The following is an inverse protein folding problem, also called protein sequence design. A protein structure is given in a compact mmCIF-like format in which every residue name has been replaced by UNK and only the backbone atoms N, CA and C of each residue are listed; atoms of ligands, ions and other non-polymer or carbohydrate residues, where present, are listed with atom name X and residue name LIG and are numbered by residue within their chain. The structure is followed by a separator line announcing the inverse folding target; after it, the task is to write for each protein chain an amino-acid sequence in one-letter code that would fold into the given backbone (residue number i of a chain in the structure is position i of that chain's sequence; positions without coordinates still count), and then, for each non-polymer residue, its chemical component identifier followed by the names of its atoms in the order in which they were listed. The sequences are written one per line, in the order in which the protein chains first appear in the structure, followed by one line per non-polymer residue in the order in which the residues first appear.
data_IF_761653028717
#
_entry.id   IF_761653028717
#
_cell.length_a   1.000
_cell.length_b   1.000
_cell.length_c   1.000
_cell.angle_alpha   90.00
_cell.angle_beta   90.00
_cell.angle_gamma   90.00
#
_symmetry.space_group_name_H-M   'P 1'
#
loop_
_entity.id
_entity.type
_entity.pdbx_description
1 polymer ?
#
# COMPACT_ATOMS: atom_id res chain seq x y z
N UNK A 1 16.90 16.45 -0.92
CA UNK A 1 17.05 15.02 -1.39
C UNK A 1 16.23 15.07 -2.77
N UNK A 2 15.10 15.62 -3.22
CA UNK A 2 14.30 15.49 -4.11
C UNK A 2 14.51 16.35 -5.14
N UNK A 3 15.47 17.10 -5.59
CA UNK A 3 16.14 17.64 -6.72
C UNK A 3 16.34 16.99 -7.68
N UNK A 4 16.93 15.74 -7.52
CA UNK A 4 17.46 14.80 -8.65
C UNK A 4 16.34 13.93 -9.43
N UNK A 5 15.33 13.71 -8.30
CA UNK A 5 13.85 13.17 -8.76
C UNK A 5 12.87 14.09 -10.10
N UNK A 6 12.63 15.59 -9.37
CA UNK A 6 11.84 16.62 -10.12
C UNK A 6 13.06 17.15 -11.69
N UNK A 7 14.21 16.49 -11.71
CA UNK A 7 14.98 16.76 -13.08
C UNK A 7 15.03 15.78 -13.56
N UNK A 8 14.64 14.18 -13.03
CA UNK A 8 14.23 13.17 -13.88
C UNK A 8 12.62 12.89 -14.26
N UNK A 9 11.96 13.43 -13.70
CA UNK A 9 10.74 13.17 -14.24
C UNK A 9 10.17 14.50 -15.33
N UNK A 10 11.30 15.36 -15.50
CA UNK A 10 10.66 16.76 -16.30
C UNK A 10 11.46 16.16 -17.65
N UNK A 11 12.58 15.14 -17.81
CA UNK A 11 13.36 14.86 -18.61
C UNK A 11 12.28 13.78 -19.06
N UNK A 12 11.71 12.38 -18.37
CA UNK A 12 10.77 11.44 -18.63
C UNK A 12 9.46 11.91 -18.68
N UNK A 13 8.88 13.74 -19.24
CA UNK A 13 7.93 13.99 -19.36
C UNK A 13 6.78 13.71 -18.23
N UNK A 14 7.19 12.96 -17.08
CA UNK A 14 6.04 12.56 -16.05
C UNK A 14 5.90 13.99 -14.88
N UNK A 15 4.69 13.80 -14.53
CA UNK A 15 4.49 14.45 -13.07
C UNK A 15 5.21 13.84 -11.97
N UNK A 16 6.40 14.41 -11.18
CA UNK A 16 6.24 14.01 -9.91
C UNK A 16 5.56 14.79 -8.56
N UNK A 17 5.01 14.13 -7.67
CA UNK A 17 4.18 14.72 -6.47
C UNK A 17 4.92 14.08 -5.30
N UNK A 18 5.12 15.04 -4.57
CA UNK A 18 5.80 14.91 -3.24
C UNK A 18 5.18 14.92 -2.17
N UNK A 19 4.47 13.80 -1.74
CA UNK A 19 3.52 13.95 -0.43
C UNK A 19 4.05 12.95 0.34
N UNK A 20 3.50 13.56 1.69
CA UNK A 20 3.84 12.85 2.88
C UNK A 20 2.53 12.46 3.01
N UNK A 21 2.17 10.98 3.96
CA UNK A 21 1.00 10.79 4.28
C UNK A 21 0.69 11.27 5.58
N UNK A 22 -0.85 11.54 5.56
CA UNK A 22 -0.94 11.68 6.81
C UNK A 22 -2.67 10.40 7.67
N UNK A 23 -2.71 10.36 8.42
CA UNK A 23 -4.17 9.87 8.86
C UNK A 23 -5.49 10.32 8.79
N UNK A 24 -6.69 10.34 7.49
CA UNK A 24 -7.45 11.15 7.35
C UNK A 24 -8.70 10.15 7.25
N UNK A 25 -9.87 10.16 8.26
CA UNK A 25 -10.87 9.37 7.87
C UNK A 25 -12.04 9.57 6.78
N UNK A 26 -11.77 11.41 6.41
CA UNK A 26 -12.58 11.47 5.29
C UNK A 26 -12.32 10.46 3.83
N UNK A 27 -10.61 10.93 3.99
CA UNK A 27 -9.86 9.97 2.60
C UNK A 27 -10.02 9.11 2.85
N UNK A 28 -10.16 8.08 3.79
CA UNK A 28 -10.50 6.80 4.28
C UNK A 28 -11.86 6.40 3.84
N UNK A 29 -12.88 7.31 3.82
CA UNK A 29 -13.98 7.13 3.25
C UNK A 29 -14.61 6.97 2.09
N UNK A 30 -14.30 7.88 1.65
CA UNK A 30 -13.58 8.23 0.20
C UNK A 30 -13.64 7.13 -0.61
N UNK A 31 -12.39 6.18 0.03
CA UNK A 31 -11.71 5.04 -0.64
C UNK A 31 -12.06 3.21 -0.58
N UNK A 32 -13.03 4.22 0.94
CA UNK A 32 -13.87 2.72 1.28
C UNK A 32 -14.89 2.50 0.01
N UNK A 33 -15.98 3.27 -0.17
CA UNK A 33 -16.78 3.79 -1.43
C UNK A 33 -15.88 2.93 -2.44
N UNK A 34 -15.03 3.58 -2.90
CA UNK A 34 -14.57 3.07 -4.10
C UNK A 34 -14.40 1.41 -4.23
N UNK A 35 -14.05 1.13 -2.99
CA UNK A 35 -13.46 -0.69 -3.02
C UNK A 35 -15.30 -0.91 -2.65
N UNK A 36 -16.11 -0.62 -1.89
CA UNK A 36 -17.69 -0.88 -2.52
C UNK A 36 -18.04 -1.17 -3.61
N UNK A 37 -17.94 -0.02 -4.65
CA UNK A 37 -18.17 -0.35 -5.66
C UNK A 37 -17.44 -0.84 -6.77
N UNK A 38 -16.33 -1.76 -5.91
CA UNK A 38 -15.39 -2.55 -7.23
C UNK A 38 -14.68 -1.97 -7.90
N UNK A 39 -14.53 -0.65 -7.85
CA UNK A 39 -13.70 0.50 -8.68
C UNK A 39 -12.14 0.02 -8.37
N UNK A 40 -11.77 -0.33 -6.89
CA UNK A 40 -10.67 -0.62 -6.24
C UNK A 40 -11.14 -2.01 -6.04
N UNK A 41 -9.86 -3.28 -6.04
CA UNK A 41 -9.59 -4.16 -5.92
C UNK A 41 -8.38 -4.44 -4.62
N UNK A 42 -9.08 -5.01 -3.81
CA UNK A 42 -7.64 -5.47 -2.55
C UNK A 42 -7.13 -6.47 -3.29
N UNK A 43 -5.79 -6.57 -3.17
CA UNK A 43 -4.80 -7.79 -4.02
C UNK A 43 -4.54 -8.48 -2.40
N UNK A 44 -5.11 -9.46 -1.99
CA UNK A 44 -4.38 -9.91 -0.71
C UNK A 44 -3.38 -11.12 -1.40
N UNK A 45 -2.71 -11.57 -1.03
CA UNK A 45 -1.39 -12.65 -1.24
C UNK A 45 -1.44 -13.16 -0.22
N UNK A 46 -1.25 -13.15 1.21
CA UNK A 46 -2.14 -14.39 2.27
C UNK A 46 -2.63 -13.62 2.96
N UNK A 47 -3.38 -14.52 4.08
CA UNK A 47 -3.53 -14.14 5.11
C UNK A 47 -3.30 -15.34 6.19
N UNK A 48 -2.71 -14.46 7.24
CA UNK A 48 -2.49 -15.26 8.50
C UNK A 48 -2.81 -15.61 10.27
N UNK A 49 -3.45 -16.36 10.43
CA UNK A 49 -4.08 -15.71 11.91
C UNK A 49 -2.78 -15.20 12.95
N UNK A 50 -3.55 -14.26 13.81
CA UNK A 50 -2.61 -13.72 14.55
C UNK A 50 -1.72 -13.98 15.21
N UNK A 51 -1.90 -15.46 15.47
CA UNK A 51 -0.56 -16.03 16.81
C UNK A 51 0.28 -16.73 15.64
N UNK A 52 0.26 -16.38 14.68
CA UNK A 52 1.62 -16.71 13.17
C UNK A 52 1.88 -15.34 12.48
N UNK A 53 2.08 -14.28 13.28
CA UNK A 53 3.02 -13.10 13.20
C UNK A 53 4.38 -13.45 13.07
N UNK A 54 5.07 -13.92 13.73
CA UNK A 54 6.28 -14.10 13.70
C UNK A 54 6.50 -14.67 11.99
N UNK A 55 5.67 -15.73 11.64
CA UNK A 55 5.61 -16.37 10.10
C UNK A 55 5.49 -15.47 8.96
N UNK A 56 4.36 -14.64 9.16
CA UNK A 56 3.95 -13.38 8.35
C UNK A 56 4.92 -12.57 8.21
N UNK A 57 5.97 -12.03 9.16
CA UNK A 57 6.72 -10.78 9.05
C UNK A 57 8.01 -11.99 8.37
N UNK A 58 8.50 -13.41 8.74
CA UNK A 58 9.37 -13.91 7.70
C UNK A 58 9.06 -13.74 6.41
N UNK A 59 7.72 -14.24 5.90
CA UNK A 59 7.45 -14.44 4.48
C UNK A 59 7.57 -12.91 4.20
N UNK A 60 6.75 -11.97 4.90
CA UNK A 60 7.39 -10.02 4.28
C UNK A 60 8.58 -9.64 4.15
N UNK A 61 9.55 -10.32 4.92
CA UNK A 61 10.60 -10.00 4.78
C UNK A 61 11.84 -10.76 3.70
N UNK A 62 11.49 -11.60 2.87
CA UNK A 62 11.79 -12.11 2.44
C UNK A 62 11.59 -11.57 0.89
N UNK A 63 10.44 -10.43 0.88
CA UNK A 63 10.29 -9.61 -0.36
C UNK A 63 9.32 -10.17 -1.25
N UNK A 64 9.06 -11.29 -1.33
CA UNK A 64 8.18 -12.46 -2.17
C UNK A 64 6.81 -12.07 -2.23
N UNK A 65 6.37 -11.13 -1.36
CA UNK A 65 5.25 -10.96 -1.02
C UNK A 65 4.39 -9.84 -2.58
N UNK A 66 3.54 -10.43 -2.85
CA UNK A 66 2.26 -9.74 -4.38
C UNK A 66 0.92 -9.50 -4.03
N UNK A 67 1.19 -7.80 -3.27
CA UNK A 67 -0.16 -7.57 -2.70
C UNK A 67 0.03 -7.42 -1.27
N UNK A 68 -0.69 -7.36 -0.59
CA UNK A 68 -1.05 -7.37 1.20
C UNK A 68 -0.98 -8.40 1.56
N UNK A 69 -0.19 -8.62 2.99
CA UNK A 69 -0.43 -10.25 3.91
C UNK A 69 -1.23 -9.33 4.70
N UNK A 70 -2.53 -10.01 5.20
CA UNK A 70 -3.16 -9.50 6.09
C UNK A 70 -3.17 -10.84 7.41
N UNK A 71 -3.39 -10.14 8.30
CA UNK A 71 -3.08 -10.60 9.80
C UNK A 71 -5.03 -10.56 10.16
N UNK A 72 -5.17 -11.95 10.51
CA UNK A 72 -6.54 -12.26 10.44
C UNK A 72 -6.87 -11.76 12.13
N UNK A 73 -7.27 -11.02 12.66
CA UNK A 73 -7.42 -10.52 14.41
C UNK A 73 -9.42 -11.06 14.41
N UNK A 74 -9.40 -11.82 15.84
CA UNK A 74 -11.00 -12.14 16.34
C UNK A 74 -10.61 -11.14 17.05
#
# INVERSE_FOLDING_TARGET
MSRKVYAASTEAGATYCWFFTEPSGDQLREIAGLVESGAIKPVIDREFAFEQLPAALTYLEAGRARGKVVLKVK
#
